data_IF_520806321075
#
_entry.id   IF_520806321075
#
_cell.length_a   1.000
_cell.length_b   1.000
_cell.length_c   1.000
_cell.angle_alpha   90.00
_cell.angle_beta   90.00
_cell.angle_gamma   90.00
#
_symmetry.space_group_name_H-M   'P 1'
#
loop_
_entity.id
_entity.type
_entity.pdbx_description
1 polymer ?
#
# COMPACT_ATOMS: atom_id res chain seq x y z
N UNK A 1 19.32 -9.88 3.91
CA UNK A 1 19.89 -9.15 2.98
C UNK A 1 21.22 -8.45 3.09
N UNK A 2 21.92 -8.56 1.96
CA UNK A 2 22.74 -7.90 1.94
C UNK A 2 22.93 -6.58 0.84
N UNK A 3 23.28 -5.35 1.47
CA UNK A 3 22.78 -4.42 1.40
C UNK A 3 24.84 -3.98 0.27
N UNK A 4 24.71 -4.14 -0.78
CA UNK A 4 25.81 -3.95 -1.71
C UNK A 4 25.89 -2.53 -1.57
N UNK A 5 26.84 -1.78 -0.79
CA UNK A 5 27.11 -0.33 -1.28
C UNK A 5 27.07 0.49 -2.21
N UNK A 6 26.85 1.33 -2.20
CA UNK A 6 26.85 2.31 -3.65
C UNK A 6 28.22 2.79 -4.14
N UNK A 7 28.53 2.48 -5.62
CA UNK A 7 30.14 2.60 -6.02
C UNK A 7 29.71 4.30 -6.63
N UNK A 8 30.70 4.76 -5.85
CA UNK A 8 31.01 6.25 -6.41
C UNK A 8 32.15 6.03 -7.51
N UNK A 9 31.90 6.48 -8.83
CA UNK A 9 32.66 6.51 -9.96
C UNK A 9 33.15 8.06 -10.33
N UNK A 10 34.72 8.44 -10.54
CA UNK A 10 34.99 9.90 -10.66
C UNK A 10 35.02 9.96 -12.16
N UNK A 11 34.66 11.08 -12.68
CA UNK A 11 35.23 11.07 -14.53
C UNK A 11 34.54 12.05 -15.07
N UNK A 12 35.80 13.22 -15.47
CA UNK A 12 35.72 14.48 -15.75
C UNK A 12 36.10 14.41 -17.58
N UNK A 13 35.43 15.21 -18.25
CA UNK A 13 34.98 15.74 -19.24
C UNK A 13 35.82 17.31 -19.78
N UNK A 14 36.61 17.38 -20.60
CA UNK A 14 36.94 18.55 -20.94
C UNK A 14 35.65 18.99 -22.49
N UNK A 15 35.63 20.21 -22.44
CA UNK A 15 34.82 20.30 -23.94
C UNK A 15 35.44 21.56 -24.14
N UNK A 16 35.49 22.00 -25.59
CA UNK A 16 36.18 23.01 -26.51
C UNK A 16 35.35 23.59 -26.73
N UNK A 17 34.66 24.78 -26.24
CA UNK A 17 33.48 25.63 -26.78
C UNK A 17 34.12 26.65 -27.56
N UNK A 18 35.36 27.10 -27.91
CA UNK A 18 36.17 27.63 -29.15
C UNK A 18 35.91 27.37 -30.04
N UNK A 19 36.15 25.64 -30.35
CA UNK A 19 35.89 24.57 -31.95
C UNK A 19 35.08 24.34 -32.10
N UNK A 20 34.27 24.21 -31.02
CA UNK A 20 32.52 22.86 -31.29
C UNK A 20 31.23 23.78 -30.71
N UNK A 21 30.71 24.03 -31.68
CA UNK A 21 29.52 24.85 -31.51
C UNK A 21 28.46 23.71 -30.21
N UNK A 22 28.33 22.54 -30.45
CA UNK A 22 27.44 21.51 -29.62
C UNK A 22 28.34 21.66 -28.24
N UNK A 23 29.68 21.50 -27.97
CA UNK A 23 30.76 21.96 -26.56
C UNK A 23 29.97 23.11 -26.12
N UNK A 24 30.22 24.84 -27.27
CA UNK A 24 29.80 25.44 -26.48
C UNK A 24 28.67 25.57 -26.50
N UNK A 25 27.19 25.11 -26.76
CA UNK A 25 25.75 24.98 -26.25
C UNK A 25 25.76 24.07 -25.22
N UNK A 26 26.65 23.43 -24.88
CA UNK A 26 26.72 22.08 -23.55
C UNK A 26 27.19 22.76 -22.61
N UNK A 27 27.82 23.61 -22.98
CA UNK A 27 28.59 24.39 -21.63
C UNK A 27 27.71 25.89 -21.16
N UNK A 28 26.62 26.12 -21.82
CA UNK A 28 25.69 26.90 -22.04
C UNK A 28 24.36 26.24 -21.00
N UNK A 29 24.26 25.11 -21.18
CA UNK A 29 23.16 24.71 -20.55
C UNK A 29 23.47 23.94 -19.20
N UNK A 30 24.64 23.55 -19.26
CA UNK A 30 25.19 23.18 -17.76
C UNK A 30 25.58 24.04 -16.99
N UNK A 31 25.50 25.58 -17.31
CA UNK A 31 25.71 26.50 -16.52
C UNK A 31 24.75 27.03 -16.10
N UNK A 32 23.87 27.01 -16.96
CA UNK A 32 22.27 27.23 -16.17
C UNK A 32 22.23 26.05 -15.70
N UNK A 33 21.72 24.88 -15.35
CA UNK A 33 21.55 23.78 -14.70
C UNK A 33 22.46 24.03 -13.36
N UNK A 34 23.57 24.95 -13.23
CA UNK A 34 24.15 25.31 -11.95
C UNK A 34 23.86 26.42 -11.32
N UNK A 35 23.09 27.45 -12.26
CA UNK A 35 22.45 28.19 -11.65
C UNK A 35 20.99 27.99 -10.83
N UNK A 36 20.35 27.50 -11.42
CA UNK A 36 19.18 26.77 -11.69
C UNK A 36 18.93 25.84 -10.20
N UNK A 37 20.07 25.15 -9.97
CA UNK A 37 19.89 24.26 -8.78
C UNK A 37 20.75 25.11 -7.43
N UNK A 38 21.27 25.95 -7.89
CA UNK A 38 21.77 27.36 -6.90
C UNK A 38 20.62 27.72 -6.07
N UNK A 39 19.42 28.31 -7.21
CA UNK A 39 18.10 28.82 -6.78
C UNK A 39 17.48 27.90 -6.00
N UNK A 40 17.07 26.62 -6.59
CA UNK A 40 16.10 25.21 -5.99
C UNK A 40 17.02 25.05 -4.26
N UNK A 41 18.34 25.12 -3.99
CA UNK A 41 18.43 25.39 -2.73
C UNK A 41 18.19 25.78 -1.81
N UNK A 42 17.83 27.51 -2.45
CA UNK A 42 17.19 28.32 -1.15
C UNK A 42 16.07 28.26 -1.83
N UNK A 43 15.20 27.50 -1.88
CA UNK A 43 13.12 27.69 -1.62
C UNK A 43 13.16 26.35 -1.31
N UNK A 44 12.75 26.26 -0.28
CA UNK A 44 11.85 25.55 0.79
C UNK A 44 11.33 24.54 0.36
N UNK A 45 10.24 24.98 -1.03
CA UNK A 45 9.38 23.90 -1.94
C UNK A 45 9.63 23.52 -3.04
N UNK A 46 10.88 23.17 -3.30
CA UNK A 46 11.91 22.85 -4.39
C UNK A 46 12.40 21.25 -4.64
N UNK A 47 11.96 20.95 -3.24
CA UNK A 47 12.56 19.68 -2.71
C UNK A 47 12.66 18.59 -3.58
N UNK A 48 11.43 18.31 -4.23
CA UNK A 48 11.48 17.50 -5.70
C UNK A 48 12.06 17.62 -7.08
N UNK A 49 11.99 18.88 -7.35
CA UNK A 49 12.66 19.46 -8.42
C UNK A 49 14.32 19.55 -7.99
N UNK A 50 14.90 19.61 -6.75
CA UNK A 50 16.59 19.34 -6.47
C UNK A 50 16.90 17.70 -6.83
N UNK A 51 15.62 16.75 -6.19
CA UNK A 51 16.60 15.06 -6.38
C UNK A 51 16.22 15.04 -7.51
N UNK A 52 15.59 15.93 -8.79
CA UNK A 52 16.02 15.05 -9.84
C UNK A 52 17.06 16.21 -10.30
N UNK A 53 17.79 17.10 -10.33
CA UNK A 53 19.04 17.99 -10.68
C UNK A 53 20.44 17.23 -10.13
N UNK A 54 20.25 16.38 -8.58
CA UNK A 54 21.18 16.01 -8.47
C UNK A 54 21.53 14.40 -9.52
N UNK A 55 20.24 13.72 -9.75
CA UNK A 55 20.86 12.44 -10.55
C UNK A 55 20.81 13.00 -12.13
N UNK A 56 20.10 13.81 -12.82
CA UNK A 56 20.07 14.36 -14.00
C UNK A 56 21.35 13.59 -14.49
N UNK A 57 22.70 14.26 -14.50
CA UNK A 57 24.07 14.03 -14.58
C UNK A 57 23.89 12.20 -15.18
N UNK A 58 23.41 11.66 -14.20
CA UNK A 58 24.22 10.04 -14.00
C UNK A 58 22.71 9.74 -14.77
N UNK A 59 21.59 10.31 -15.22
CA UNK A 59 20.51 9.73 -16.11
C UNK A 59 21.55 10.54 -17.82
N UNK A 60 21.53 11.37 -17.86
CA UNK A 60 22.56 11.91 -19.25
C UNK A 60 23.79 10.94 -19.65
N UNK A 61 24.42 10.76 -18.83
CA UNK A 61 25.50 9.78 -19.03
C UNK A 61 25.28 8.20 -18.88
N UNK A 62 24.09 7.88 -18.67
CA UNK A 62 23.53 6.33 -18.31
C UNK A 62 23.18 6.38 -19.96
N UNK A 63 21.54 7.23 -20.54
CA UNK A 63 21.39 7.30 -21.48
C UNK A 63 22.66 7.09 -22.88
N UNK A 64 23.63 8.32 -23.14
CA UNK A 64 24.51 8.17 -23.70
C UNK A 64 25.64 7.07 -23.85
N UNK A 65 25.82 6.75 -22.93
CA UNK A 65 26.38 5.22 -22.63
C UNK A 65 25.97 4.28 -23.18
N UNK A 66 24.39 3.60 -22.97
CA UNK A 66 23.72 2.68 -23.82
C UNK A 66 23.83 2.98 -25.06
N UNK A 67 23.31 4.76 -25.58
CA UNK A 67 23.16 4.73 -26.71
C UNK A 67 24.40 4.36 -27.66
N UNK A 68 25.93 4.49 -26.95
CA UNK A 68 27.03 3.91 -28.16
C UNK A 68 27.35 2.69 -28.05
N UNK A 69 26.60 2.04 -26.75
CA UNK A 69 26.53 0.32 -26.86
C UNK A 69 25.77 -0.13 -27.86
N UNK A 70 24.66 0.86 -28.19
CA UNK A 70 23.88 0.45 -29.08
C UNK A 70 23.90 0.77 -30.76
N UNK A 71 25.02 1.68 -30.59
CA UNK A 71 25.20 2.26 -32.01
C UNK A 71 26.36 3.06 -31.82
N UNK A 72 27.67 3.38 -31.49
CA UNK A 72 28.80 4.10 -31.89
C UNK A 72 28.47 5.46 -32.66
N UNK A 73 28.16 4.78 -33.95
CA UNK A 73 28.08 5.76 -34.97
C UNK A 73 26.65 6.53 -34.94
N UNK A 74 25.78 7.03 -34.21
CA UNK A 74 24.67 7.29 -33.87
C UNK A 74 24.88 8.31 -32.48
N UNK A 75 25.67 7.67 -31.44
CA UNK A 75 26.02 8.64 -30.53
C UNK A 75 26.97 9.56 -31.30
N UNK A 76 28.05 9.24 -31.98
CA UNK A 76 29.03 9.94 -32.42
C UNK A 76 28.44 11.31 -33.03
N UNK A 77 27.56 11.14 -34.07
CA UNK A 77 27.01 11.89 -35.24
C UNK A 77 26.36 12.61 -33.99
N UNK A 78 25.05 12.41 -33.10
CA UNK A 78 24.40 13.18 -32.36
C UNK A 78 25.13 14.07 -31.33
N UNK A 79 26.32 14.03 -31.06
CA UNK A 79 27.63 14.84 -30.01
C UNK A 79 28.13 15.63 -31.15
N UNK A 80 28.18 15.40 -32.34
CA UNK A 80 28.62 16.64 -33.23
C UNK A 80 27.46 17.01 -34.08
N UNK A 81 26.15 16.88 -34.04
CA UNK A 81 25.46 17.67 -34.98
C UNK A 81 24.45 18.55 -34.23
N UNK A 82 23.98 17.73 -33.03
CA UNK A 82 23.31 18.71 -31.99
C UNK A 82 23.80 20.09 -31.70
N UNK A 83 22.93 20.83 -32.17
CA UNK A 83 23.40 22.86 -31.48
C UNK A 83 21.74 22.98 -31.25
N UNK A 84 21.90 24.22 -30.69
CA UNK A 84 20.71 24.84 -30.27
C UNK A 84 19.29 24.70 -31.27
N UNK A 85 19.80 25.13 -32.49
CA UNK A 85 18.77 25.44 -33.19
C UNK A 85 18.66 23.90 -34.07
N UNK A 86 19.18 23.00 -33.43
CA UNK A 86 19.22 21.13 -33.70
C UNK A 86 18.45 20.18 -32.99
N UNK A 87 18.30 20.65 -31.35
CA UNK A 87 17.75 19.85 -30.74
C UNK A 87 16.19 19.37 -31.25
N UNK A 88 15.96 18.93 -32.01
CA UNK A 88 14.38 18.62 -32.60
C UNK A 88 14.80 17.12 -32.35
N UNK A 89 12.74 16.64 -32.44
CA UNK A 89 12.47 15.59 -32.75
C UNK A 89 13.21 14.86 -34.51
N UNK A 90 12.73 15.83 -34.67
CA UNK A 90 12.89 15.27 -36.51
C UNK A 90 14.61 15.07 -36.73
N UNK A 91 15.55 16.19 -36.04
CA UNK A 91 16.90 15.98 -36.37
C UNK A 91 16.87 14.62 -35.78
N UNK A 92 16.54 14.29 -34.41
CA UNK A 92 16.76 12.89 -34.16
C UNK A 92 16.52 11.42 -35.00
N UNK A 93 15.30 11.85 -35.40
CA UNK A 93 14.88 11.12 -36.17
C UNK A 93 15.71 10.57 -37.53
N UNK A 94 15.93 11.67 -38.57
CA UNK A 94 17.22 12.35 -39.23
C UNK A 94 18.47 11.25 -39.06
N UNK A 95 18.95 11.41 -37.82
CA UNK A 95 20.45 11.25 -37.40
C UNK A 95 20.48 9.58 -36.79
N UNK A 96 18.58 9.05 -36.70
CA UNK A 96 18.93 7.43 -36.81
C UNK A 96 18.44 6.51 -38.11
N UNK A 97 17.98 7.27 -38.77
CA UNK A 97 17.42 7.23 -40.38
C UNK A 97 18.92 7.32 -40.80
N UNK A 98 20.29 8.05 -41.20
CA UNK A 98 21.72 7.95 -41.19
C UNK A 98 22.19 7.20 -41.02
N UNK A 99 22.05 6.68 -39.40
CA UNK A 99 22.20 5.06 -39.10
C UNK A 99 22.18 4.44 -39.43
N UNK A 100 20.81 4.17 -40.42
CA UNK A 100 20.35 2.69 -40.73
C UNK A 100 19.37 2.51 -39.22
N UNK A 101 19.30 3.18 -38.55
CA UNK A 101 18.25 2.52 -37.32
C UNK A 101 16.66 3.05 -37.84
N UNK A 102 16.57 3.10 -39.06
CA UNK A 102 15.10 3.63 -39.60
C UNK A 102 14.31 2.68 -38.61
N UNK A 103 13.19 3.10 -38.09
CA UNK A 103 11.94 2.49 -37.10
C UNK A 103 11.15 2.46 -38.62
N UNK A 104 10.46 1.06 -38.53
CA UNK A 104 9.26 1.03 -39.73
C UNK A 104 8.26 1.79 -39.63
N UNK A 105 8.01 3.65 -40.47
CA UNK A 105 7.45 4.22 -40.27
C UNK A 105 6.11 3.43 -40.38
N UNK A 106 5.00 3.69 -39.57
CA UNK A 106 3.60 3.67 -38.94
C UNK A 106 3.30 4.52 -40.53
N UNK A 107 3.73 4.41 -41.56
CA UNK A 107 2.58 4.32 -43.11
C UNK A 107 1.61 3.40 -43.02
N UNK A 108 0.57 3.07 -42.75
CA UNK A 108 -0.38 2.23 -42.34
C UNK A 108 -1.07 2.48 -43.65
N UNK A 109 -0.29 1.50 -44.78
CA UNK A 109 -1.68 1.18 -46.00
C UNK A 109 -2.01 -0.09 -45.40
N UNK A 110 -2.98 0.24 -44.35
CA UNK A 110 -3.60 -1.12 -44.23
C UNK A 110 -4.39 -0.02 -42.98
N UNK A 111 -6.01 -0.69 -42.73
CA UNK A 111 -7.24 -0.30 -41.97
C UNK A 111 -6.62 0.22 -40.57
N UNK A 112 -6.40 1.58 -40.58
CA UNK A 112 -5.50 1.87 -38.99
C UNK A 112 -6.53 1.82 -37.58
N UNK A 113 -5.56 0.27 -36.50
CA UNK A 113 -6.09 0.66 -35.76
C UNK A 113 -6.92 1.55 -34.89
N UNK A 114 -7.90 2.17 -35.05
CA UNK A 114 -7.97 3.23 -34.23
C UNK A 114 -7.98 3.89 -32.79
N UNK A 115 -6.90 4.08 -32.60
CA UNK A 115 -6.36 4.54 -30.91
C UNK A 115 -7.13 5.21 -30.37
N UNK A 116 -8.14 6.64 -31.14
CA UNK A 116 -9.23 7.06 -30.63
C UNK A 116 -10.19 6.01 -29.97
N UNK A 117 -10.75 4.90 -30.55
CA UNK A 117 -11.75 3.92 -30.64
C UNK A 117 -10.75 3.10 -28.99
N UNK A 118 -9.76 2.44 -28.96
CA UNK A 118 -9.21 1.88 -28.02
C UNK A 118 -9.14 2.77 -27.02
N UNK A 119 -8.70 4.13 -26.75
CA UNK A 119 -9.10 4.95 -25.88
C UNK A 119 -10.45 5.18 -25.26
N UNK A 120 -11.43 5.11 -26.53
CA UNK A 120 -13.05 5.48 -26.14
C UNK A 120 -13.41 4.42 -25.53
N UNK A 121 -12.81 2.94 -25.56
CA UNK A 121 -12.90 1.60 -25.46
C UNK A 121 -12.72 1.54 -23.69
N UNK A 122 -11.33 1.99 -23.26
CA UNK A 122 -10.38 2.22 -22.22
C UNK A 122 -11.06 3.40 -21.38
N UNK A 123 -11.47 4.91 -21.87
CA UNK A 123 -13.12 5.30 -21.27
C UNK A 123 -14.19 4.83 -20.91
N UNK A 124 -14.59 3.93 -21.52
CA UNK A 124 -15.78 3.30 -21.33
C UNK A 124 -15.47 1.83 -20.18
N UNK A 125 -14.75 1.77 -20.11
CA UNK A 125 -13.97 0.48 -19.28
C UNK A 125 -13.65 1.22 -18.01
N UNK A 126 -12.90 2.64 -18.07
CA UNK A 126 -13.35 2.94 -16.71
C UNK A 126 -14.18 4.20 -16.34
N UNK A 127 -15.19 4.03 -16.93
CA UNK A 127 -16.81 4.85 -16.68
C UNK A 127 -17.15 4.14 -14.90
N UNK A 128 -16.19 4.79 -14.15
CA UNK A 128 -16.32 4.97 -12.94
C UNK A 128 -18.05 4.95 -12.65
N UNK A 129 -18.85 5.21 -13.13
CA UNK A 129 -20.48 5.42 -13.35
C UNK A 129 -21.42 3.87 -12.61
N UNK A 130 -20.54 2.70 -12.77
CA UNK A 130 -21.14 1.81 -12.27
C UNK A 130 -20.82 1.50 -10.83
N UNK A 131 -19.82 1.88 -10.51
CA UNK A 131 -18.97 2.35 -9.25
C UNK A 131 -19.81 3.21 -8.21
N UNK A 132 -19.96 4.08 -8.87
CA UNK A 132 -20.51 5.33 -8.05
C UNK A 132 -21.85 5.04 -7.82
N UNK A 133 -22.80 4.42 -9.10
CA UNK A 133 -24.30 3.96 -8.92
C UNK A 133 -24.20 2.69 -7.84
N UNK A 134 -23.04 2.15 -7.76
CA UNK A 134 -22.89 0.36 -6.47
C UNK A 134 -22.53 1.55 -5.35
N UNK A 135 -22.01 2.58 -5.28
CA UNK A 135 -21.79 3.52 -4.15
C UNK A 135 -22.57 4.09 -3.41
N UNK A 136 -23.65 4.75 -4.52
CA UNK A 136 -24.71 5.19 -4.46
C UNK A 136 -25.69 4.49 -3.87
N UNK A 137 -25.88 2.87 -4.20
CA UNK A 137 -26.82 2.08 -4.15
C UNK A 137 -26.27 1.62 -2.68
N UNK A 138 -25.25 1.16 -2.27
CA UNK A 138 -24.95 0.89 -1.09
C UNK A 138 -25.26 2.65 0.18
N UNK A 139 -25.06 3.43 -0.28
CA UNK A 139 -25.47 4.35 0.70
C UNK A 139 -27.05 4.42 0.88
N UNK A 140 -27.62 4.62 0.00
CA UNK A 140 -29.10 4.16 0.23
C UNK A 140 -29.70 3.16 0.90
N UNK A 141 -28.78 1.95 0.69
CA UNK A 141 -29.12 1.06 1.49
C UNK A 141 -29.01 0.81 3.27
N UNK A 142 -27.72 1.43 2.79
CA UNK A 142 -26.93 1.83 4.33
C UNK A 142 -28.15 2.85 5.34
N UNK A 143 -28.48 3.62 4.29
CA UNK A 143 -29.81 4.52 4.84
C UNK A 143 -31.17 4.06 5.31
N UNK A 144 -31.26 3.16 4.40
CA UNK A 144 -32.22 2.51 4.81
C UNK A 144 -32.34 1.31 5.93
N UNK A 145 -31.04 0.94 6.16
CA UNK A 145 -31.04 -0.06 7.29
C UNK A 145 -30.40 1.53 8.30
N UNK A 146 -30.03 2.04 8.40
CA UNK A 146 -30.19 2.74 9.72
C UNK A 146 -31.60 3.70 9.95
N UNK A 147 -32.71 3.73 8.73
CA UNK A 147 -34.38 4.06 9.53
C UNK A 147 -34.69 2.67 9.59
N UNK A 148 -34.40 1.83 9.00
CA UNK A 148 -35.22 0.18 9.97
C UNK A 148 -34.80 -0.01 11.37
N UNK A 149 -33.32 0.28 11.39
CA UNK A 149 -32.82 0.07 13.37
C UNK A 149 -32.97 1.42 13.84
N UNK A 150 -33.50 2.86 13.35
CA UNK A 150 -34.30 4.03 14.11
C UNK A 150 -35.92 3.27 14.00
N UNK A 151 -36.19 3.09 13.40
CA UNK A 151 -37.88 2.47 13.25
C UNK A 151 -37.65 1.27 14.48
N UNK A 152 -36.90 -0.09 14.54
CA UNK A 152 -36.97 -1.19 15.55
C UNK A 152 -36.45 -0.55 17.13
N UNK A 153 -35.63 0.70 16.89
CA UNK A 153 -35.39 1.15 17.99
C UNK A 153 -36.83 1.98 18.83
N UNK A 154 -37.72 2.20 17.86
CA UNK A 154 -38.64 3.14 18.65
C UNK A 154 -40.25 2.10 19.08
N UNK A 155 -40.35 0.64 19.04
CA UNK A 155 -40.93 -0.36 19.34
C UNK A 155 -40.61 -1.32 19.80
N UNK A 156 -39.68 -1.18 20.94
CA UNK A 156 -39.88 -1.98 22.10
C UNK A 156 -39.53 -1.42 23.44
N UNK A 157 -40.81 -1.75 23.90
CA UNK A 157 -41.46 -1.10 25.15
C UNK A 157 -40.34 -1.24 26.07
N UNK A 158 -39.98 -0.83 27.19
CA UNK A 158 -39.39 -0.89 28.45
C UNK A 158 -39.33 -2.24 29.43
N UNK A 159 -40.72 -2.44 28.92
CA UNK A 159 -41.04 -3.70 29.41
C UNK A 159 -40.85 -4.88 28.78
N UNK A 160 -40.57 -5.20 27.86
CA UNK A 160 -39.91 -6.11 27.12
C UNK A 160 -38.43 -6.54 27.54
N UNK A 161 -37.48 -5.34 27.28
CA UNK A 161 -36.28 -5.68 27.99
C UNK A 161 -36.00 -5.80 29.11
N UNK A 162 -37.06 -5.47 30.06
CA UNK A 162 -37.26 -5.91 31.85
C UNK A 162 -37.48 -7.37 31.95
N UNK A 163 -38.70 -8.00 31.06
CA UNK A 163 -38.86 -9.65 30.92
C UNK A 163 -37.51 -10.09 30.17
N UNK A 164 -37.18 -9.79 29.26
CA UNK A 164 -35.67 -10.45 28.65
C UNK A 164 -34.15 -10.57 29.78
N UNK A 165 -34.53 -9.39 30.18
CA UNK A 165 -33.18 -9.19 31.12
C UNK A 165 -33.59 -10.26 32.32
N UNK A 166 -35.01 -10.78 32.81
CA UNK A 166 -34.97 -11.45 33.76
C UNK A 166 -35.13 -12.77 33.45
N UNK A 167 -35.76 -13.37 32.59
CA UNK A 167 -35.51 -14.56 31.59
C UNK A 167 -33.78 -14.51 32.00
N UNK A 168 -32.87 -14.05 31.18
CA UNK A 168 -31.45 -14.41 31.26
C UNK A 168 -30.87 -14.66 32.35
N UNK A 169 -31.12 -13.84 33.38
CA UNK A 169 -30.65 -13.57 34.57
C UNK A 169 -31.29 -15.36 35.42
N UNK A 170 -32.34 -15.50 35.19
CA UNK A 170 -32.82 -16.84 35.57
C UNK A 170 -32.00 -18.16 34.86
N UNK A 171 -31.93 -18.24 33.49
CA UNK A 171 -31.52 -18.96 33.13
C UNK A 171 -29.64 -19.46 33.43
N UNK A 172 -29.31 -17.66 33.70
CA UNK A 172 -27.52 -17.53 34.36
C UNK A 172 -27.86 -18.11 35.25
N UNK A 173 -28.86 -18.32 36.56
CA UNK A 173 -28.72 -19.04 37.64
C UNK A 173 -28.97 -20.48 37.49
N UNK A 174 -30.11 -20.79 36.83
CA UNK A 174 -30.21 -22.44 36.40
C UNK A 174 -29.13 -22.64 35.86
N UNK A 175 -28.27 -22.45 35.26
CA UNK A 175 -26.98 -22.95 34.63
C UNK A 175 -25.83 -23.16 35.85
N UNK A 176 -25.45 -21.93 36.72
CA UNK A 176 -24.96 -21.75 37.95
C UNK A 176 -25.33 -23.29 38.52
N UNK A 177 -26.27 -23.37 38.62
CA UNK A 177 -26.59 -24.43 39.93
C UNK A 177 -27.02 -25.69 39.26
N UNK A 178 -27.15 -26.17 38.00
CA UNK A 178 -26.63 -27.03 37.05
C UNK A 178 -25.14 -27.53 37.08
N UNK A 179 -24.55 -26.63 37.15
CA UNK A 179 -22.99 -26.14 37.32
C UNK A 179 -22.40 -27.31 38.44
N UNK A 180 -22.75 -26.81 39.44
CA UNK A 180 -23.08 -26.46 40.74
C UNK A 180 -23.17 -28.35 41.80
N UNK A 181 -24.72 -28.79 40.86
CA UNK A 181 -24.99 -30.45 40.82
C UNK A 181 -23.97 -31.11 39.79
N UNK A 182 -23.60 -30.29 38.87
CA UNK A 182 -22.62 -31.48 38.40
C UNK A 182 -21.10 -31.84 39.09
N UNK A 183 -20.71 -30.77 39.46
CA UNK A 183 -19.38 -30.35 40.45
C UNK A 183 -19.63 -31.53 41.99
N UNK A 184 -20.87 -31.68 42.21
CA UNK A 184 -21.63 -32.19 43.58
C UNK A 184 -21.47 -33.90 43.03
N UNK A 185 -21.85 -34.61 42.08
CA UNK A 185 -22.31 -35.43 41.29
C UNK A 185 -20.44 -35.81 41.32
N UNK A 186 -19.82 -35.64 40.54
CA UNK A 186 -18.03 -35.56 40.16
C UNK A 186 -17.78 -36.33 41.51
N UNK A 187 -17.92 -35.06 42.38
CA UNK A 187 -17.13 -35.58 43.79
C UNK A 187 -17.58 -36.74 44.48
N UNK A 188 -18.82 -37.37 44.64
CA UNK A 188 -19.60 -38.22 44.77
C UNK A 188 -19.32 -39.13 44.23
N UNK A 189 -19.35 -39.23 42.78
CA UNK A 189 -18.31 -40.12 42.19
C UNK A 189 -17.08 -40.71 42.47
N UNK A 190 -15.99 -39.64 42.51
CA UNK A 190 -14.90 -39.66 43.31
C UNK A 190 -14.98 -40.12 44.22
N UNK A 191 -15.27 -39.98 45.17
CA UNK A 191 -15.38 -40.75 47.03
C UNK A 191 -16.27 -41.75 46.95
N UNK A 192 -17.12 -42.26 45.94
CA UNK A 192 -17.41 -43.73 45.88
C UNK A 192 -16.49 -44.93 45.20
N UNK A 193 -15.34 -43.80 44.18
CA UNK A 193 -14.63 -44.25 43.57
C UNK A 193 -13.14 -45.28 44.43
N UNK A 194 -13.25 -43.86 46.09
CA UNK A 194 -12.02 -43.66 46.64
C UNK A 194 -12.69 -44.60 48.01
N UNK A 195 -13.98 -45.13 48.17
CA UNK A 195 -14.27 -45.64 49.24
C UNK A 195 -14.34 -47.45 48.23
N UNK A 196 -14.78 -47.90 47.19
CA UNK A 196 -14.57 -48.75 46.72
C UNK A 196 -13.25 -49.56 46.58
N UNK A 197 -11.93 -48.15 46.17
CA UNK A 197 -10.82 -49.18 46.22
C UNK A 197 -10.17 -48.97 47.67
N UNK A 198 -10.38 -48.54 48.55
CA UNK A 198 -10.40 -48.40 50.01
C UNK A 198 -10.98 -50.03 50.33
N UNK A 199 -12.35 -50.58 50.13
CA UNK A 199 -12.73 -51.43 50.19
C UNK A 199 -12.41 -52.97 50.01
N UNK A 200 -11.51 -52.43 48.45
CA UNK A 200 -11.00 -53.72 47.73
C UNK A 200 -9.04 -53.49 47.95
N UNK A 201 -9.03 -52.71 48.82
CA UNK A 201 -7.40 -52.60 49.03
C UNK A 201 -6.33 -52.40 48.11
N UNK A 202 -6.46 -51.54 47.19
CA UNK A 202 -5.65 -51.33 45.99
C UNK A 202 -4.72 -49.74 46.05
N UNK A 203 -3.87 -49.48 46.22
CA UNK A 203 -2.99 -48.42 46.17
C UNK A 203 -3.53 -47.46 45.24
N UNK A 204 -4.10 -46.22 45.68
CA UNK A 204 -4.56 -44.79 44.97
C UNK A 204 -3.69 -44.21 43.81
N UNK A 205 -4.46 -43.77 42.58
CA UNK A 205 -3.50 -43.48 41.24
C UNK A 205 -3.95 -41.44 42.06
N UNK A 206 -2.78 -41.25 41.43
CA UNK A 206 -2.85 -39.92 41.77
C UNK A 206 -3.24 -38.83 41.19
N UNK A 207 -3.81 -38.09 41.01
CA UNK A 207 -4.76 -36.50 40.78
C UNK A 207 -4.39 -35.57 41.06
N UNK A 208 -3.31 -35.44 39.76
CA UNK A 208 -3.02 -33.56 39.44
C UNK A 208 -3.84 -32.65 38.39
N UNK A 209 -4.25 -32.17 39.33
CA UNK A 209 -5.45 -30.99 38.49
C UNK A 209 -5.00 -30.38 37.39
N UNK A 210 -6.00 -30.37 36.88
CA UNK A 210 -6.49 -29.35 35.82
C UNK A 210 -7.09 -28.30 36.25
N UNK A 211 -6.10 -27.12 35.97
CA UNK A 211 -6.42 -25.10 35.69
C UNK A 211 -7.41 -24.62 37.01
N UNK A 212 -6.97 -23.65 37.54
CA UNK A 212 -8.06 -22.50 37.80
C UNK A 212 -7.50 -21.13 36.89
N UNK A 213 -8.70 -20.54 36.48
CA UNK A 213 -8.95 -19.25 37.15
C UNK A 213 -8.26 -18.24 35.81
N UNK A 214 -8.95 -17.75 35.12
CA UNK A 214 -8.67 -16.59 34.55
C UNK A 214 -9.72 -15.38 35.35
N UNK A 215 -8.44 -14.28 36.13
CA UNK A 215 -9.03 -13.53 36.92
C UNK A 215 -10.15 -12.19 36.26
N UNK A 216 -11.02 -12.35 36.14
CA UNK A 216 -12.36 -11.69 35.44
C UNK A 216 -11.95 -10.08 36.39
N UNK A 217 -11.93 -10.59 38.06
CA UNK A 217 -11.49 -9.00 38.37
C UNK A 217 -10.38 -7.67 37.85
N UNK A 218 -9.10 -8.66 36.99
CA UNK A 218 -8.08 -7.21 36.93
C UNK A 218 -8.73 -7.06 35.65
N UNK A 219 -9.70 -7.65 34.84
CA UNK A 219 -10.30 -7.59 33.23
C UNK A 219 -10.92 -6.24 33.57
N UNK A 220 -12.19 -6.33 34.16
CA UNK A 220 -12.90 -4.83 34.95
C UNK A 220 -12.62 -3.59 35.03
N UNK A 221 -11.39 -3.97 35.88
CA UNK A 221 -10.39 -2.89 36.48
C UNK A 221 -9.94 -1.97 35.24
N UNK A 222 -8.88 -2.99 34.71
CA UNK A 222 -8.71 -1.89 33.07
C UNK A 222 -9.55 -1.23 32.10
N UNK A 223 -10.49 -1.50 31.94
CA UNK A 223 -12.07 -1.23 31.35
C UNK A 223 -12.29 0.29 32.45
N UNK A 224 -12.57 0.63 33.39
CA UNK A 224 -12.91 1.27 34.43
C UNK A 224 -11.52 2.81 33.94
N UNK A 225 -10.37 2.26 33.86
CA UNK A 225 -9.21 3.20 33.85
C UNK A 225 -9.30 3.51 32.48
N UNK A 226 -9.79 3.00 30.94
CA UNK A 226 -9.48 3.97 29.88
C UNK A 226 -10.70 4.98 29.68
N UNK A 227 -11.70 5.26 30.20
CA UNK A 227 -12.82 5.90 30.01
C UNK A 227 -12.44 7.22 31.14
N UNK A 228 -11.30 6.99 32.19
CA UNK A 228 -11.07 8.06 32.74
C UNK A 228 -9.58 9.17 32.38
N UNK A 229 -9.15 8.08 31.34
CA UNK A 229 -8.19 9.91 30.52
C UNK A 229 -9.05 9.68 29.43
N UNK A 230 -9.22 10.97 28.85
CA UNK A 230 -10.22 11.21 28.03
C UNK A 230 -9.52 11.14 26.27
N UNK A 231 -9.93 10.18 25.64
CA UNK A 231 -10.05 10.40 24.09
C UNK A 231 -11.61 10.02 23.77
N UNK A 232 -12.21 11.22 23.69
CA UNK A 232 -13.22 11.34 22.64
C UNK A 232 -14.03 12.60 23.10
#
# INVERSE_FOLDING_TARGET
MSSRPLKRVNYSIYLDPVNSNADRYAVGVMQGWAKDRKEMMSDPSAGVALHYSLHMHKNIYLAGMFLYLLSPALSNALAGSLTEERIKIDTLEQQLENCGLALPSTKPSLPALDTHALIDELKAAVNMKSLMDEIQQIKAGLVESNTVTAAVQNGLSESDIAALQQNLAAEIKAHSQHREIAELKALLKTQNQLIKSLSNGQPLPEVEKSEPELDLSQQIANIQKVKKKGIF
#
